data_IF_681319228685
#
_entry.id   IF_681319228685
#
_cell.length_a   1.000
_cell.length_b   1.000
_cell.length_c   1.000
_cell.angle_alpha   90.00
_cell.angle_beta   90.00
_cell.angle_gamma   90.00
#
_symmetry.space_group_name_H-M   'P 1'
#
loop_
_entity.id
_entity.type
_entity.pdbx_description
1 polymer ?
#
# COMPACT_ATOMS: atom_id res chain seq x y z
N UNK A 1 -13.78 4.40 8.74
CA UNK A 1 -13.02 4.44 7.46
C UNK A 1 -12.38 6.23 7.33
N UNK A 2 -11.40 6.74 7.09
CA UNK A 2 -11.63 8.01 7.50
C UNK A 2 -11.71 7.78 5.34
N UNK A 3 -12.29 9.40 5.00
CA UNK A 3 -12.60 8.96 3.71
C UNK A 3 -11.96 10.49 3.20
N UNK A 4 -11.36 10.38 1.98
CA UNK A 4 -11.59 11.08 1.06
C UNK A 4 -11.64 12.72 0.81
N UNK A 5 -11.35 14.13 1.03
CA UNK A 5 -12.16 15.01 1.09
C UNK A 5 -11.90 15.80 0.07
N UNK A 6 -11.14 15.80 -0.89
CA UNK A 6 -10.92 15.85 -2.75
C UNK A 6 -10.75 15.24 -3.61
N UNK A 7 -11.00 15.12 -4.71
CA UNK A 7 -10.22 14.36 -6.20
C UNK A 7 -9.09 13.80 -5.95
N UNK A 8 -7.78 15.15 -5.13
CA UNK A 8 -6.92 14.36 -5.59
C UNK A 8 -6.25 13.35 -3.94
N UNK A 9 -6.82 13.79 -2.82
CA UNK A 9 -6.37 13.69 -1.38
C UNK A 9 -6.62 11.88 -1.22
N UNK A 10 -6.77 11.18 -1.96
CA UNK A 10 -7.14 9.94 -1.55
C UNK A 10 -6.05 8.90 -0.98
N UNK A 11 -4.89 9.00 -1.16
CA UNK A 11 -3.61 8.53 -0.84
C UNK A 11 -3.51 9.29 0.74
N UNK A 12 -3.76 10.24 0.87
CA UNK A 12 -3.45 11.04 2.51
C UNK A 12 -4.67 10.22 3.53
N UNK A 13 -5.62 10.27 2.76
CA UNK A 13 -7.12 9.42 3.46
C UNK A 13 -6.35 7.61 3.93
N UNK A 14 -5.69 6.89 2.78
CA UNK A 14 -5.41 6.01 2.47
C UNK A 14 -4.09 5.63 3.61
N UNK A 15 -3.28 7.13 3.55
CA UNK A 15 -2.46 6.72 4.68
C UNK A 15 -2.66 6.74 6.11
N UNK A 16 -3.95 7.48 6.04
CA UNK A 16 -4.47 7.94 7.58
C UNK A 16 -5.08 6.75 8.00
N UNK A 17 -5.53 5.68 6.87
CA UNK A 17 -6.33 4.28 8.05
C UNK A 17 -5.34 3.69 7.55
N UNK A 18 -4.48 3.30 7.09
CA UNK A 18 -3.38 2.34 7.21
C UNK A 18 -2.75 2.56 8.32
N UNK A 19 -1.94 3.71 8.88
CA UNK A 19 -1.38 3.83 10.17
C UNK A 19 -2.52 4.24 11.27
N UNK A 20 -4.00 4.23 11.12
CA UNK A 20 -4.86 4.82 12.39
C UNK A 20 -4.34 6.06 12.80
N UNK A 21 -3.93 7.08 11.92
CA UNK A 21 -4.14 8.31 12.26
C UNK A 21 -5.12 9.20 11.97
N UNK A 22 -4.71 10.34 12.42
CA UNK A 22 -6.18 11.17 11.86
C UNK A 22 -5.48 11.91 10.20
N UNK A 23 -6.85 12.46 9.36
CA UNK A 23 -6.42 12.67 8.27
C UNK A 23 -5.48 13.79 8.27
N UNK A 24 -5.13 15.04 9.14
CA UNK A 24 -4.41 16.42 9.89
C UNK A 24 -3.24 15.62 10.13
N UNK A 25 -2.85 14.44 10.80
CA UNK A 25 -1.68 13.75 10.90
C UNK A 25 -0.88 13.03 9.86
N UNK A 26 -1.79 12.51 8.53
CA UNK A 26 -1.25 12.11 7.79
C UNK A 26 -0.87 12.99 6.50
N UNK A 27 -1.81 13.85 6.63
CA UNK A 27 -1.22 15.36 5.51
C UNK A 27 -0.36 16.11 5.75
N UNK A 28 0.23 15.91 7.26
CA UNK A 28 1.86 16.87 7.68
C UNK A 28 2.49 16.06 7.09
N UNK A 29 2.60 14.90 7.44
CA UNK A 29 3.26 13.89 6.84
C UNK A 29 3.94 14.10 5.02
N UNK A 30 2.72 14.18 4.76
CA UNK A 30 2.63 14.65 2.99
C UNK A 30 3.37 16.28 2.46
N UNK A 31 2.52 17.27 3.79
CA UNK A 31 2.87 18.24 3.39
C UNK A 31 1.46 18.89 3.02
N UNK A 32 1.48 20.18 3.29
CA UNK A 32 0.06 20.73 3.03
C UNK A 32 -0.23 20.91 1.39
N UNK A 33 0.24 20.89 0.60
CA UNK A 33 0.10 21.24 -0.85
C UNK A 33 -0.59 20.49 -1.65
N UNK A 34 -0.43 18.80 -0.97
CA UNK A 34 -0.79 17.26 -1.34
C UNK A 34 -1.95 17.41 -1.39
N UNK A 35 -2.80 18.41 -0.87
CA UNK A 35 -4.48 18.31 -0.73
C UNK A 35 -4.66 18.44 -2.35
N UNK A 36 -4.28 19.19 -2.70
CA UNK A 36 -4.48 19.72 -4.20
C UNK A 36 -3.51 19.04 -5.60
N UNK A 37 -2.46 18.77 -4.87
CA UNK A 37 -2.08 17.64 -6.29
C UNK A 37 -1.72 16.25 -6.19
N UNK A 38 -2.53 15.04 -5.26
CA UNK A 38 -1.73 14.15 -5.06
C UNK A 38 -1.08 14.23 -4.65
N UNK A 39 -0.37 12.59 -4.33
CA UNK A 39 0.45 11.70 -4.06
C UNK A 39 0.85 10.64 -4.92
N UNK A 40 2.07 10.37 -5.08
CA UNK A 40 2.60 9.41 -5.66
C UNK A 40 2.66 7.79 -4.37
N UNK A 41 2.46 6.70 -4.86
CA UNK A 41 3.15 5.21 -4.53
C UNK A 41 4.30 5.57 -3.71
N UNK A 42 5.17 6.19 -4.41
CA UNK A 42 6.43 6.52 -4.06
C UNK A 42 6.57 7.07 -2.84
N UNK A 43 5.97 8.16 -2.90
CA UNK A 43 6.05 9.24 -1.58
C UNK A 43 5.28 8.36 -0.31
N UNK A 44 4.42 7.54 -0.42
CA UNK A 44 4.04 7.26 0.75
C UNK A 44 5.01 6.08 1.27
N UNK A 45 5.81 5.35 -0.07
CA UNK A 45 7.11 4.09 0.31
C UNK A 45 7.84 4.66 1.31
N UNK A 46 8.23 6.47 0.91
CA UNK A 46 9.48 6.93 1.35
C UNK A 46 8.75 7.47 2.83
N UNK A 47 7.96 7.90 2.88
CA UNK A 47 7.36 8.12 4.98
C UNK A 47 7.19 7.06 5.33
N UNK A 48 6.67 5.72 5.17
CA UNK A 48 6.97 4.74 5.87
C UNK A 48 8.31 4.09 6.15
N UNK A 49 8.96 4.35 5.09
CA UNK A 49 10.14 4.40 5.44
C UNK A 49 11.05 4.93 7.07
N UNK A 50 10.58 6.36 6.56
CA UNK A 50 10.69 7.65 7.43
C UNK A 50 10.18 7.44 9.17
N UNK A 51 9.10 6.66 8.85
CA UNK A 51 8.71 6.40 10.51
C UNK A 51 8.86 4.65 10.70
N UNK A 52 9.92 4.36 10.21
CA UNK A 52 10.61 3.28 10.89
C UNK A 52 9.67 2.07 10.13
N UNK A 53 9.01 2.05 8.93
CA UNK A 53 8.50 0.66 8.35
C UNK A 53 9.54 0.40 7.58
N UNK A 54 9.56 -1.02 6.75
CA UNK A 54 10.14 -1.71 6.24
C UNK A 54 8.57 -1.60 4.45
N UNK A 55 9.28 -1.00 3.80
CA UNK A 55 8.47 -0.90 2.87
C UNK A 55 8.66 -1.85 1.90
N UNK A 56 7.81 -2.32 1.43
CA UNK A 56 8.06 -3.41 0.21
C UNK A 56 7.39 -2.82 -0.93
N UNK A 57 7.87 -2.87 -1.87
CA UNK A 57 7.12 -2.31 -3.04
C UNK A 57 6.96 -3.37 -3.95
N UNK A 58 6.33 -3.43 -4.57
CA UNK A 58 5.02 -4.75 -5.33
C UNK A 58 5.06 -4.04 -6.68
N UNK A 59 5.23 -4.07 -7.73
CA UNK A 59 4.79 -3.82 -9.36
C UNK A 59 3.34 -4.97 -9.73
N UNK A 60 2.20 -4.95 -9.85
CA UNK A 60 1.55 -5.37 -10.25
C UNK A 60 0.84 -5.42 -11.65
N UNK A 61 0.01 -6.22 -12.12
CA UNK A 61 -0.37 -6.57 -13.92
C UNK A 61 -0.87 -4.87 -14.25
N UNK A 62 -1.68 -4.17 -13.55
CA UNK A 62 -2.03 -3.08 -13.42
C UNK A 62 -0.97 -1.71 -13.64
N UNK A 63 0.34 -2.13 -13.11
CA UNK A 63 1.56 -1.31 -14.01
C UNK A 63 2.12 -1.27 -15.26
N UNK A 64 2.00 -2.34 -15.76
CA UNK A 64 1.90 -2.95 -17.12
C UNK A 64 0.87 -1.93 -18.09
N UNK A 65 -0.11 -2.16 -17.73
CA UNK A 65 -1.63 -1.82 -18.45
C UNK A 65 -1.50 -0.18 -18.39
N UNK A 66 -0.99 0.25 -17.06
CA UNK A 66 -0.88 2.28 -17.25
C UNK A 66 0.20 2.81 -17.39
N UNK A 67 1.30 1.79 -17.46
CA UNK A 67 2.45 2.38 -17.79
C UNK A 67 2.99 2.17 -19.94
N UNK A 68 2.40 1.07 -20.10
CA UNK A 68 2.98 1.08 -21.29
C UNK A 68 4.25 -0.03 -21.45
N UNK A 69 5.09 -0.43 -19.80
CA UNK A 69 6.30 -0.33 -20.03
C UNK A 69 5.92 -1.60 -20.01
N UNK A 70 6.74 -2.87 -20.32
CA UNK A 70 7.11 -4.26 -20.84
C UNK A 70 7.56 -4.95 -19.49
N UNK A 71 7.28 -5.44 -18.40
CA UNK A 71 7.88 -6.19 -17.62
C UNK A 71 7.41 -6.91 -17.11
N UNK A 72 7.60 -8.33 -15.92
CA UNK A 72 7.42 -8.94 -15.59
C UNK A 72 6.71 -8.51 -13.86
N UNK A 73 5.33 -8.98 -14.10
CA UNK A 73 4.50 -7.89 -12.55
C UNK A 73 4.25 -9.69 -11.92
N UNK A 74 4.09 -9.17 -10.43
CA UNK A 74 3.85 -9.96 -9.51
C UNK A 74 2.42 -10.22 -10.02
N UNK A 75 1.77 -11.81 -9.14
CA UNK A 75 0.00 -11.67 -9.57
C UNK A 75 -0.19 -11.13 -8.29
N UNK A 76 -1.62 -10.48 -8.41
CA UNK A 76 -2.43 -10.09 -7.37
C UNK A 76 -3.02 -10.79 -6.16
N UNK A 77 -2.74 -11.83 -6.32
CA UNK A 77 -2.86 -13.47 -5.61
C UNK A 77 -1.99 -12.94 -4.47
N UNK A 78 -0.64 -12.25 -4.73
CA UNK A 78 0.23 -12.55 -3.16
C UNK A 78 -0.47 -11.63 -2.27
N UNK A 79 -1.42 -10.82 -2.43
CA UNK A 79 -2.03 -9.96 -1.22
C UNK A 79 -2.78 -10.69 -0.50
N UNK A 80 -3.49 -11.20 -0.56
CA UNK A 80 -4.43 -12.64 -0.30
C UNK A 80 -3.53 -13.50 0.58
N UNK A 81 -2.76 -13.92 -0.45
CA UNK A 81 -1.88 -15.10 -0.05
C UNK A 81 -0.79 -14.66 0.93
N UNK A 82 -0.30 -13.43 1.51
CA UNK A 82 0.47 -13.01 2.34
C UNK A 82 -0.40 -12.45 3.59
N UNK A 83 -1.53 -12.26 3.32
CA UNK A 83 -2.51 -11.35 4.48
C UNK A 83 -2.17 -10.23 4.91
N UNK A 84 -0.96 -9.59 4.51
CA UNK A 84 -0.18 -8.46 5.09
C UNK A 84 -0.52 -7.15 4.84
N UNK A 85 -0.90 -6.16 5.92
CA UNK A 85 -1.70 -4.74 5.46
C UNK A 85 -1.15 -4.11 4.03
N UNK A 86 -1.61 -3.32 3.34
CA UNK A 86 -0.53 -2.64 2.23
C UNK A 86 -1.26 -1.88 1.84
N UNK A 87 -0.70 -0.65 1.59
CA UNK A 87 -1.36 0.59 0.32
C UNK A 87 -1.33 -0.01 -1.06
N UNK A 88 -2.37 0.19 -1.95
CA UNK A 88 -2.22 -0.05 -3.22
C UNK A 88 -2.69 1.10 -3.97
N UNK A 89 -1.89 0.90 -4.93
CA UNK A 89 -2.26 1.93 -6.09
C UNK A 89 -3.23 0.89 -6.97
N UNK A 90 -4.70 1.52 -7.11
CA UNK A 90 -5.12 0.83 -8.37
C UNK A 90 -5.65 1.66 -9.32
N UNK A 91 -6.33 1.50 -10.11
CA UNK A 91 -6.95 1.95 -11.44
C UNK A 91 -8.19 1.72 -11.34
N UNK A 92 -9.16 2.95 -10.88
CA UNK A 92 -10.73 3.06 -11.05
C UNK A 92 -11.34 2.84 -12.39
N UNK A 93 -12.24 2.67 -12.29
CA UNK A 93 -13.46 2.32 -13.75
C UNK A 93 -13.06 3.07 -14.82
N UNK A 94 -12.62 4.18 -14.79
CA UNK A 94 -12.50 5.41 -15.55
C UNK A 94 -10.77 5.53 -15.89
N UNK A 95 -9.69 5.19 -15.69
CA UNK A 95 -8.70 4.57 -15.76
C UNK A 95 -7.90 5.27 -14.93
N UNK A 96 -8.45 6.26 -13.99
CA UNK A 96 -7.61 7.41 -13.06
C UNK A 96 -6.82 6.26 -12.21
N UNK A 97 -5.63 6.98 -11.69
CA UNK A 97 -4.88 6.37 -10.71
C UNK A 97 -5.43 6.43 -9.12
N UNK A 98 -5.55 5.59 -8.53
CA UNK A 98 -6.57 5.50 -7.25
C UNK A 98 -5.68 4.70 -6.17
N UNK A 99 -5.47 5.49 -4.98
CA UNK A 99 -5.11 4.35 -3.60
C UNK A 99 -5.83 4.16 -2.70
N UNK A 100 -5.91 2.97 -2.45
CA UNK A 100 -6.48 2.41 -1.35
C UNK A 100 -5.96 1.27 -0.24
N UNK A 101 -6.61 1.39 0.52
CA UNK A 101 -6.24 0.63 1.96
C UNK A 101 -6.55 -1.05 2.10
N UNK A 102 -5.57 -1.85 1.57
CA UNK A 102 -5.72 -3.45 2.17
C UNK A 102 -5.40 -3.65 3.52
N UNK A 103 -5.66 -3.99 4.33
CA UNK A 103 -5.91 -4.56 5.81
C UNK A 103 -5.45 -6.08 5.72
N UNK A 104 -4.89 -6.80 4.97
CA UNK A 104 -4.80 -8.11 4.99
C UNK A 104 -5.76 -9.20 4.41
N UNK A 105 -7.47 -8.54 4.54
CA UNK A 105 -8.36 -9.58 4.05
C UNK A 105 -8.92 -8.39 3.29
N UNK A 106 -9.59 -7.22 3.73
CA UNK A 106 -10.34 -6.50 2.62
C UNK A 106 -9.79 -5.04 2.12
N UNK A 107 -10.43 -4.43 1.39
CA UNK A 107 -10.11 -3.46 0.80
C UNK A 107 -11.55 -2.40 1.28
N UNK A 108 -10.38 -0.81 1.66
CA UNK A 108 -10.71 0.11 2.47
C UNK A 108 -10.86 1.35 1.83
N UNK A 109 -11.51 1.70 0.59
CA UNK A 109 -11.58 2.12 -0.60
C UNK A 109 -11.66 3.68 0.30
N UNK A 110 -10.68 4.64 0.32
CA UNK A 110 -11.51 6.02 0.79
C UNK A 110 -12.59 7.19 0.08
N UNK A 111 -12.73 6.81 -1.18
CA UNK A 111 -13.75 7.21 -1.99
C UNK A 111 -14.65 7.51 -1.45
N UNK A 112 -15.69 8.47 -1.17
CA UNK A 112 -17.20 9.40 -0.75
C UNK A 112 -17.86 8.43 -1.42
N UNK A 113 -17.98 7.76 -2.80
CA UNK A 113 -19.21 7.09 -3.53
C UNK A 113 -19.19 5.51 -2.63
N UNK A 114 -17.68 5.20 -2.32
CA UNK A 114 -17.86 3.73 -1.81
C UNK A 114 -18.15 3.31 -0.76
N UNK A 115 -19.61 2.34 -0.32
CA UNK A 115 -20.06 2.28 0.69
C UNK A 115 -19.49 0.33 1.01
N UNK A 116 -18.93 0.85 2.18
CA UNK A 116 -18.28 -0.52 2.73
C UNK A 116 -16.71 -0.95 2.31
N UNK A 117 -16.36 -2.23 2.45
CA UNK A 117 -15.17 -2.91 2.09
C UNK A 117 -15.07 -3.33 0.91
N UNK A 118 -14.36 -3.89 -0.25
CA UNK A 118 -14.15 -4.36 -0.76
C UNK A 118 -13.09 -5.13 -1.20
N UNK A 119 -13.30 -6.23 -2.09
CA UNK A 119 -11.93 -7.69 -2.45
C UNK A 119 -10.81 -6.98 -3.57
N UNK A 120 -9.91 -7.54 -3.49
CA UNK A 120 -8.84 -7.60 -4.68
C UNK A 120 -9.31 -7.65 -5.95
N UNK A 121 -10.23 -8.24 -6.35
CA UNK A 121 -10.85 -8.99 -7.41
C UNK A 121 -11.45 -7.46 -7.80
N UNK A 122 -12.09 -6.61 -7.25
CA UNK A 122 -13.21 -5.71 -7.17
C UNK A 122 -12.25 -4.53 -8.40
N UNK A 123 -10.80 -4.72 -8.28
CA UNK A 123 -9.89 -3.82 -8.68
C UNK A 123 -8.68 -3.90 -9.72
N UNK A 124 -8.50 -3.40 -10.53
CA UNK A 124 -6.98 -3.37 -10.92
C UNK A 124 -6.05 -3.17 -10.53
N UNK A 125 -5.10 -3.53 -9.79
CA UNK A 125 -4.30 -3.67 -8.95
C UNK A 125 -2.66 -3.05 -9.93
N UNK A 126 -2.71 -2.11 -9.33
CA UNK A 126 -1.47 -1.13 -9.80
C UNK A 126 0.20 -1.60 -9.49
N UNK A 127 0.27 -1.40 -8.25
CA UNK A 127 1.13 -1.20 -7.64
C UNK A 127 1.13 -1.26 -6.15
N UNK A 128 1.85 -2.03 -4.91
CA UNK A 128 1.34 -2.51 -3.59
C UNK A 128 2.58 -2.02 -2.94
N UNK A 129 2.67 -1.35 -2.06
CA UNK A 129 3.56 -1.25 -0.94
C UNK A 129 2.70 -1.63 0.38
N UNK A 130 3.22 -2.85 1.07
CA UNK A 130 3.45 -3.26 2.19
C UNK A 130 3.65 -2.56 3.48
N UNK A 131 2.54 -2.37 4.61
CA UNK A 131 3.17 -1.71 6.11
C UNK A 131 3.25 -2.58 6.80
N UNK A 132 4.80 -2.78 6.70
CA UNK A 132 5.71 -3.74 7.47
C UNK A 132 6.43 -3.31 8.91
N UNK A 133 6.07 -3.53 9.52
CA UNK A 133 6.95 -2.64 10.61
C UNK A 133 8.78 -3.31 10.90
N UNK A 134 9.22 -2.22 11.10
CA UNK A 134 10.87 -3.32 10.87
C UNK A 134 11.09 -4.09 11.70
N UNK A 135 10.85 -4.23 12.95
CA UNK A 135 10.84 -5.23 14.09
C UNK A 135 10.27 -6.67 13.59
N UNK A 136 9.15 -6.82 12.50
CA UNK A 136 8.44 -7.95 11.66
C UNK A 136 9.15 -8.04 10.47
N UNK A 137 10.14 -6.86 9.83
CA UNK A 137 10.28 -7.13 8.62
C UNK A 137 11.51 -8.26 8.78
N UNK A 138 12.41 -8.89 9.94
CA UNK A 138 13.66 -9.52 10.29
C UNK A 138 13.21 -10.49 11.04
N UNK A 139 12.17 -10.98 10.82
CA UNK A 139 11.86 -11.77 11.43
C UNK A 139 10.52 -13.07 10.43
N UNK A 140 11.29 -13.64 9.32
CA UNK A 140 11.44 -14.79 8.99
C UNK A 140 12.00 -15.60 7.80
N UNK A 141 13.17 -15.73 8.55
CA UNK A 141 13.55 -17.17 8.01
C UNK A 141 14.56 -18.05 8.61
N UNK A 142 13.72 -19.44 9.03
CA UNK A 142 14.27 -20.20 9.74
C UNK A 142 15.45 -20.95 9.09
N UNK A 143 15.63 -20.63 7.65
CA UNK A 143 16.75 -21.50 6.94
C UNK A 143 18.04 -20.67 7.43
N UNK A 144 18.21 -20.13 8.43
CA UNK A 144 19.62 -19.47 8.56
C UNK A 144 19.74 -19.12 10.21
N UNK A 145 18.88 -20.29 10.63
CA UNK A 145 19.06 -20.17 12.50
C UNK A 145 20.20 -21.35 12.54
N UNK A 146 21.27 -20.40 12.69
CA UNK A 146 22.81 -21.33 13.65
C UNK A 146 23.22 -22.45 12.94
N UNK A 147 25.00 -22.87 12.10
CA UNK A 147 25.43 -24.06 12.51
C UNK A 147 25.50 -24.65 13.54
N UNK A 148 24.84 -26.29 13.42
CA UNK A 148 24.92 -26.66 14.09
C UNK A 148 26.79 -26.79 15.09
N UNK A 149 26.55 -26.27 16.57
CA UNK A 149 28.13 -26.71 17.24
C UNK A 149 28.20 -28.42 17.02
N UNK A 150 29.33 -28.38 16.24
CA UNK A 150 29.51 -29.97 16.13
C UNK A 150 30.42 -30.33 17.34
N UNK A 151 29.75 -31.13 18.54
CA UNK A 151 30.61 -31.33 19.26
C UNK A 151 31.64 -32.47 19.23
N UNK A 152 33.01 -32.04 19.03
CA UNK A 152 34.08 -33.34 19.00
C UNK A 152 34.94 -32.76 20.48
#
# INVERSE_FOLDING_TARGET
MIKQRTPYDCGIATLANALSISYEQALELYGQDKQRNGVTIQHTACILFGLGYAPVYIALPGFVKASGISMRAASPEILERLGHPAILQVLTPFGVIHQVFFDGEDIHDPSPSITGPRRVSDYVCVDAVFVIKSNQAFVRNPRFSEPERGSV
#
